data_IF_002143513520
#
_entry.id   IF_002143513520
#
_cell.length_a   1.000
_cell.length_b   1.000
_cell.length_c   1.000
_cell.angle_alpha   90.00
_cell.angle_beta   90.00
_cell.angle_gamma   90.00
#
_symmetry.space_group_name_H-M   'P 1'
#
loop_
_entity.id
_entity.type
_entity.pdbx_description
1 polymer ?
#
# COMPACT_ATOMS: atom_id res chain seq x y z
N UNK A 1 -12.74 19.92 -14.56
CA UNK A 1 -11.58 19.67 -15.23
C UNK A 1 -10.74 18.99 -14.58
N UNK A 2 -10.55 18.49 -13.05
CA UNK A 2 -9.41 18.19 -12.36
C UNK A 2 -10.31 16.79 -12.63
N UNK A 3 -11.56 15.94 -12.85
CA UNK A 3 -11.82 14.55 -12.62
C UNK A 3 -11.50 13.86 -13.58
N UNK A 4 -11.24 14.53 -14.87
CA UNK A 4 -11.11 13.74 -16.43
C UNK A 4 -9.56 13.33 -15.96
N UNK A 5 -8.19 13.89 -15.37
CA UNK A 5 -7.11 13.43 -15.71
C UNK A 5 -6.86 12.47 -14.78
N UNK A 6 -7.28 12.56 -13.56
CA UNK A 6 -7.10 11.15 -12.57
C UNK A 6 -8.20 9.52 -12.97
N UNK A 7 -9.27 9.90 -13.84
CA UNK A 7 -9.48 8.63 -14.56
C UNK A 7 -9.10 8.65 -15.50
N UNK A 8 -8.44 9.45 -16.67
CA UNK A 8 -7.16 9.02 -17.69
C UNK A 8 -6.10 8.65 -16.93
N UNK A 9 -5.99 8.83 -15.96
CA UNK A 9 -3.91 8.18 -15.35
C UNK A 9 -4.48 7.13 -14.85
N UNK A 10 -5.66 7.22 -14.09
CA UNK A 10 -6.08 5.45 -13.54
C UNK A 10 -6.50 4.29 -14.90
N UNK A 11 -6.74 4.93 -15.76
CA UNK A 11 -7.50 4.22 -17.12
C UNK A 11 -5.82 3.53 -17.89
N UNK A 12 -4.72 4.22 -17.76
CA UNK A 12 -3.65 4.30 -18.45
C UNK A 12 -2.61 3.30 -16.95
N UNK A 13 -2.44 3.40 -16.01
CA UNK A 13 -2.23 2.39 -15.27
C UNK A 13 -2.89 1.30 -14.85
N UNK A 14 -3.77 0.88 -15.69
CA UNK A 14 -4.76 0.03 -15.48
C UNK A 14 -4.85 -0.81 -16.79
N UNK A 15 -4.57 -0.06 -17.61
CA UNK A 15 -3.99 -0.77 -19.17
C UNK A 15 -2.73 -1.30 -19.08
N UNK A 16 -1.88 -0.77 -18.54
CA UNK A 16 -0.30 -1.16 -17.99
C UNK A 16 -0.43 -2.67 -17.29
N UNK A 17 -1.08 -2.76 -16.50
CA UNK A 17 -1.43 -3.68 -15.67
C UNK A 17 -2.11 -5.23 -16.41
N UNK A 18 -3.43 -4.55 -16.98
CA UNK A 18 -4.06 -5.45 -17.84
C UNK A 18 -2.98 -6.06 -19.15
N UNK A 19 -2.18 -5.30 -20.02
CA UNK A 19 -1.56 -5.64 -20.54
C UNK A 19 -0.29 -6.36 -19.96
N UNK A 20 0.40 -6.46 -19.09
CA UNK A 20 1.45 -6.89 -18.12
C UNK A 20 0.68 -8.84 -17.64
N UNK A 21 -0.74 -8.37 -17.80
CA UNK A 21 -1.95 -10.04 -16.95
C UNK A 21 -1.64 -10.45 -18.58
N UNK A 22 -2.11 -9.93 -19.71
CA UNK A 22 -2.15 -10.78 -20.64
C UNK A 22 -0.57 -11.29 -21.06
N UNK A 23 0.44 -10.30 -21.15
CA UNK A 23 1.90 -10.96 -21.76
C UNK A 23 2.04 -11.94 -20.31
N UNK A 24 1.43 -12.23 -19.36
CA UNK A 24 1.83 -13.65 -18.38
C UNK A 24 1.14 -14.99 -19.30
N UNK A 25 0.53 -14.31 -20.33
CA UNK A 25 -0.03 -15.87 -21.28
C UNK A 25 0.19 -17.00 -20.55
N UNK A 26 -1.33 -17.36 -19.53
CA UNK A 26 -0.97 -18.80 -18.82
C UNK A 26 -1.92 -19.55 -20.06
N UNK A 27 -1.26 -19.73 -20.90
CA UNK A 27 -1.80 -21.29 -21.95
C UNK A 27 -1.32 -21.95 -21.64
N UNK A 28 -2.45 -22.68 -20.66
CA UNK A 28 -2.64 -23.85 -20.84
C UNK A 28 -2.23 -25.04 -22.17
N UNK A 29 -1.87 -25.30 -22.42
CA UNK A 29 -0.91 -26.52 -23.09
C UNK A 29 -0.20 -27.66 -22.94
N UNK A 30 -0.95 -28.82 -22.67
CA UNK A 30 -0.57 -30.39 -21.93
C UNK A 30 0.71 -30.81 -23.13
N UNK A 31 1.42 -30.94 -22.54
CA UNK A 31 3.10 -31.71 -22.96
C UNK A 31 3.57 -32.50 -22.29
N UNK A 32 3.08 -33.71 -22.45
CA UNK A 32 3.68 -35.25 -21.53
C UNK A 32 4.97 -35.83 -22.17
N UNK A 33 5.36 -35.38 -23.26
CA UNK A 33 6.54 -35.83 -24.07
C UNK A 33 8.03 -35.01 -23.94
N UNK A 34 7.99 -33.69 -22.99
CA UNK A 34 9.09 -33.15 -22.84
C UNK A 34 10.16 -33.15 -21.80
N UNK A 35 9.13 -34.07 -20.30
CA UNK A 35 9.61 -34.67 -19.55
C UNK A 35 11.07 -35.57 -19.55
N UNK A 36 11.09 -36.46 -20.77
CA UNK A 36 12.04 -37.48 -20.22
C UNK A 36 13.28 -36.81 -21.74
N UNK A 37 13.19 -36.19 -22.01
CA UNK A 37 14.07 -35.23 -22.77
C UNK A 37 15.40 -34.72 -21.80
N UNK A 38 14.13 -34.16 -21.01
CA UNK A 38 14.83 -32.86 -19.76
C UNK A 38 15.72 -33.84 -18.57
N UNK A 39 15.24 -35.05 -18.71
CA UNK A 39 16.08 -36.02 -17.46
C UNK A 39 17.32 -36.72 -17.91
N UNK A 40 17.54 -36.68 -19.16
CA UNK A 40 18.61 -37.33 -19.94
C UNK A 40 19.54 -36.67 -19.80
N UNK A 41 19.39 -35.06 -20.57
CA UNK A 41 20.76 -34.34 -20.46
C UNK A 41 21.20 -33.83 -19.06
N UNK A 42 20.34 -33.88 -17.51
CA UNK A 42 20.65 -33.56 -16.24
C UNK A 42 21.64 -34.42 -15.64
N UNK A 43 22.51 -35.61 -16.44
CA UNK A 43 23.11 -36.62 -15.73
C UNK A 43 24.22 -36.46 -15.99
N UNK A 44 24.83 -35.49 -17.09
CA UNK A 44 26.32 -34.90 -18.12
C UNK A 44 26.92 -34.11 -17.41
N UNK A 45 26.29 -33.28 -17.06
CA UNK A 45 26.77 -31.69 -16.64
C UNK A 45 27.38 -32.03 -14.78
N UNK A 46 27.30 -32.85 -14.71
CA UNK A 46 28.09 -33.03 -13.09
C UNK A 46 29.56 -33.36 -12.65
N UNK A 47 29.64 -33.61 -13.87
CA UNK A 47 31.46 -34.34 -14.01
C UNK A 47 32.34 -33.03 -14.50
N UNK A 48 32.37 -31.77 -14.62
CA UNK A 48 32.88 -30.84 -15.32
C UNK A 48 32.93 -29.46 -14.85
N UNK A 49 32.25 -29.36 -13.12
CA UNK A 49 32.85 -28.11 -12.74
C UNK A 49 33.58 -27.99 -11.33
N UNK A 50 34.66 -28.88 -11.15
CA UNK A 50 35.58 -27.77 -10.21
C UNK A 50 36.69 -27.54 -10.57
N UNK A 51 36.61 -26.16 -11.16
CA UNK A 51 37.74 -25.31 -11.44
C UNK A 51 37.30 -23.89 -10.91
N UNK A 52 37.95 -23.68 -9.64
CA UNK A 52 37.69 -22.22 -9.12
C UNK A 52 36.25 -21.23 -9.41
N UNK A 53 35.51 -21.78 -8.53
CA UNK A 53 34.22 -20.87 -8.17
C UNK A 53 34.58 -19.80 -6.90
N UNK A 54 35.36 -18.63 -7.76
CA UNK A 54 35.62 -17.08 -6.84
C UNK A 54 34.24 -16.85 -6.63
N UNK A 55 34.24 -16.37 -4.85
CA UNK A 55 32.73 -16.38 -4.26
C UNK A 55 32.56 -15.22 -4.45
N UNK A 56 31.86 -14.30 -5.50
CA UNK A 56 31.83 -13.07 -5.35
C UNK A 56 30.85 -12.78 -4.25
N UNK A 57 31.27 -12.08 -3.02
CA UNK A 57 30.81 -11.59 -1.97
C UNK A 57 29.75 -10.57 -1.78
N UNK A 58 29.74 -9.75 -2.69
CA UNK A 58 28.96 -8.35 -2.88
C UNK A 58 27.57 -9.35 -3.64
N UNK A 59 26.24 -9.12 -3.11
CA UNK A 59 24.68 -9.22 -3.56
C UNK A 59 24.49 -8.96 -5.26
N UNK A 60 25.58 -8.53 -5.83
CA UNK A 60 25.74 -7.81 -6.92
C UNK A 60 27.07 -8.55 -7.57
N UNK A 61 26.83 -10.07 -7.92
CA UNK A 61 28.15 -10.10 -8.82
C UNK A 61 28.30 -10.11 -9.69
N UNK A 62 27.48 -9.78 -10.46
CA UNK A 62 27.12 -9.38 -12.52
C UNK A 62 26.49 -8.21 -12.12
N UNK A 63 26.43 -7.88 -13.37
CA UNK A 63 25.10 -6.77 -14.24
C UNK A 63 23.96 -7.58 -14.18
N UNK A 64 24.10 -8.60 -14.95
CA UNK A 64 22.58 -9.74 -14.92
C UNK A 64 22.24 -10.00 -13.77
N UNK A 65 22.81 -10.14 -12.54
CA UNK A 65 22.22 -10.68 -11.15
C UNK A 65 21.83 -9.27 -10.89
N UNK A 66 22.45 -8.04 -10.51
CA UNK A 66 21.65 -7.11 -10.40
C UNK A 66 20.26 -6.43 -11.28
N UNK A 67 20.39 -7.05 -12.49
CA UNK A 67 19.17 -6.91 -13.26
C UNK A 67 17.77 -7.72 -12.70
N UNK A 68 18.15 -8.84 -12.35
CA UNK A 68 16.95 -9.50 -11.36
C UNK A 68 16.79 -9.28 -10.47
N UNK A 69 17.26 -8.80 -9.68
CA UNK A 69 17.13 -7.87 -8.55
C UNK A 69 16.35 -6.79 -8.52
N UNK A 70 16.62 -6.06 -9.15
CA UNK A 70 15.63 -5.12 -9.71
C UNK A 70 14.31 -5.72 -10.16
N UNK A 71 13.94 -6.24 -11.12
CA UNK A 71 12.73 -7.05 -11.44
C UNK A 71 12.29 -7.71 -10.53
N UNK A 72 12.55 -8.06 -9.66
CA UNK A 72 12.25 -9.15 -8.64
C UNK A 72 11.66 -8.16 -7.51
N UNK A 73 12.19 -7.09 -6.95
CA UNK A 73 11.77 -6.30 -6.32
C UNK A 73 10.71 -5.05 -6.89
N UNK A 74 10.66 -4.88 -8.12
CA UNK A 74 9.99 -4.26 -8.61
C UNK A 74 8.73 -4.78 -8.85
N UNK A 75 8.40 -6.10 -9.14
CA UNK A 75 7.58 -6.91 -8.81
C UNK A 75 6.57 -7.05 -7.80
N UNK A 76 7.08 -7.09 -6.57
CA UNK A 76 7.26 -7.27 -5.26
C UNK A 76 6.68 -6.06 -4.99
N UNK A 77 6.96 -4.97 -5.33
CA UNK A 77 6.49 -3.55 -4.80
C UNK A 77 4.91 -3.20 -5.63
N UNK A 78 4.83 -3.94 -7.09
CA UNK A 78 3.68 -3.79 -7.53
C UNK A 78 2.10 -4.77 -7.13
N UNK A 79 3.27 -5.82 -6.36
CA UNK A 79 1.75 -6.59 -5.43
C UNK A 79 1.44 -6.27 -4.23
N UNK A 80 2.69 -5.28 -3.72
CA UNK A 80 2.47 -5.00 -2.48
C UNK A 80 1.30 -3.05 -2.87
N UNK A 81 1.82 -2.65 -3.88
CA UNK A 81 1.00 -1.65 -4.41
C UNK A 81 -0.91 -1.81 -4.41
N UNK A 82 -0.48 -3.38 -5.05
CA UNK A 82 -1.90 -3.80 -5.30
C UNK A 82 -2.96 -4.19 -4.23
N UNK A 83 -2.44 -4.63 -3.42
CA UNK A 83 -2.95 -5.53 -2.18
C UNK A 83 -3.07 -4.19 -0.84
N UNK A 84 -2.30 -3.14 -1.12
CA UNK A 84 -2.45 -1.92 -0.50
C UNK A 84 -3.82 -1.32 -0.72
N UNK A 85 -4.02 -0.73 -2.09
CA UNK A 85 -4.87 -0.37 -2.73
C UNK A 85 -6.34 -1.07 -2.44
N UNK A 86 -6.36 -2.56 -2.77
CA UNK A 86 -7.43 -3.15 -2.58
C UNK A 86 -8.29 -3.03 -1.04
N UNK A 87 -7.03 -3.51 0.05
CA UNK A 87 -7.33 -2.56 1.77
C UNK A 87 -7.94 -1.32 1.93
N UNK A 88 -7.30 -0.70 1.03
CA UNK A 88 -7.52 0.81 1.40
C UNK A 88 -8.95 1.01 0.98
N UNK A 89 -9.82 0.21 -0.48
CA UNK A 89 -11.03 0.55 -0.48
C UNK A 89 -11.73 -0.04 0.36
N UNK A 90 -11.96 -1.84 0.37
CA UNK A 90 -12.34 -2.67 1.72
C UNK A 90 -12.69 -1.11 3.15
N UNK A 91 -11.20 -0.88 3.46
CA UNK A 91 -10.91 -0.27 4.62
C UNK A 91 -12.07 1.17 4.55
N UNK A 92 -12.09 1.73 3.65
CA UNK A 92 -12.51 3.41 3.47
C UNK A 92 -14.11 2.51 3.07
N UNK A 93 -14.38 1.45 2.34
CA UNK A 93 -16.04 1.19 2.16
C UNK A 93 -16.81 1.17 4.00
N UNK A 94 -15.87 0.29 4.65
CA UNK A 94 -16.19 0.08 5.66
C UNK A 94 -16.58 1.45 6.63
N UNK A 95 -15.31 2.39 6.58
CA UNK A 95 -15.06 3.18 7.64
C UNK A 95 -16.42 4.31 7.46
N UNK A 96 -16.61 4.45 6.04
CA UNK A 96 -17.74 5.74 5.41
C UNK A 96 -19.35 4.61 5.49
N UNK A 97 -19.37 3.62 5.40
CA UNK A 97 -21.01 3.06 5.58
C UNK A 97 -21.09 3.10 7.27
N UNK A 98 -20.71 3.26 7.78
CA UNK A 98 -21.18 3.45 9.22
C UNK A 98 -21.37 4.64 10.09
N UNK A 99 -22.19 5.35 10.54
CA UNK A 99 -22.48 6.72 11.41
C UNK A 99 -21.54 6.62 12.64
N UNK A 100 -20.41 7.49 11.97
CA UNK A 100 -19.23 8.07 13.27
C UNK A 100 -20.31 8.70 14.43
N UNK A 101 -20.23 8.20 15.48
CA UNK A 101 -20.84 8.29 16.50
C UNK A 101 -20.39 9.46 17.02
N UNK A 102 -21.24 10.65 16.97
CA UNK A 102 -20.24 12.02 17.92
C UNK A 102 -20.55 11.91 19.48
N UNK A 103 -19.55 11.09 19.99
CA UNK A 103 -19.73 11.08 21.57
C UNK A 103 -19.47 12.34 22.37
N UNK A 104 -19.79 13.27 21.63
CA UNK A 104 -19.69 14.82 22.13
C UNK A 104 -20.37 14.57 23.52
N UNK A 105 -21.54 14.05 23.49
CA UNK A 105 -22.60 13.58 24.56
C UNK A 105 -22.04 12.34 25.63
N UNK A 106 -21.06 12.33 25.44
CA UNK A 106 -20.17 11.21 26.81
C UNK A 106 -20.39 12.00 28.41
N UNK A 107 -21.06 10.89 29.48
CA UNK A 107 -20.69 11.95 30.44
C UNK A 107 -19.41 12.22 30.96
N UNK A 108 -18.85 13.52 31.33
CA UNK A 108 -17.65 14.17 31.45
C UNK A 108 -17.37 13.47 32.71
N UNK A 109 -16.10 12.79 33.08
CA UNK A 109 -15.79 11.87 34.27
C UNK A 109 -14.65 13.54 34.68
N UNK A 110 -14.37 12.94 36.22
CA UNK A 110 -13.52 14.28 36.75
C UNK A 110 -12.16 13.77 36.19
N UNK A 111 -11.62 12.77 35.18
CA UNK A 111 -10.23 12.58 34.54
C UNK A 111 -10.21 13.09 33.64
N UNK A 112 -11.54 13.36 32.68
CA UNK A 112 -12.05 14.06 31.39
C UNK A 112 -11.29 15.23 31.23
N UNK A 113 -10.64 15.93 30.62
CA UNK A 113 -10.26 17.18 29.72
C UNK A 113 -9.86 18.44 31.38
N UNK A 114 -9.01 17.42 32.12
CA UNK A 114 -7.85 18.13 32.96
C UNK A 114 -7.32 18.83 31.73
N UNK A 115 -7.30 20.42 32.60
CA UNK A 115 -6.34 21.48 32.24
C UNK A 115 -6.02 22.37 33.26
N UNK A 116 -4.72 21.82 33.35
CA UNK A 116 -3.69 22.65 34.28
C UNK A 116 -2.70 24.20 33.85
N UNK A 117 -2.99 24.11 32.57
CA UNK A 117 -3.11 25.62 32.26
C UNK A 117 -3.84 25.28 30.49
N UNK A 118 -3.89 26.83 30.21
CA UNK A 118 -4.59 26.88 28.86
C UNK A 118 -3.73 26.76 27.48
N UNK A 119 -4.24 26.01 26.55
CA UNK A 119 -3.77 26.35 24.90
C UNK A 119 -2.89 27.45 24.94
N UNK A 120 -2.09 27.54 23.90
CA UNK A 120 -1.59 28.59 23.32
C UNK A 120 -1.90 28.89 22.23
N UNK A 121 -3.15 28.70 21.59
CA UNK A 121 -3.99 29.25 20.74
C UNK A 121 -5.41 29.24 20.86
N UNK A 122 -6.39 30.36 19.83
CA UNK A 122 -7.10 30.88 19.83
C UNK A 122 -8.51 30.54 21.48
N UNK A 123 -8.85 28.89 20.82
CA UNK A 123 -9.81 28.22 21.93
C UNK A 123 -8.95 27.76 22.88
N UNK A 124 -8.34 28.31 23.95
CA UNK A 124 -7.71 27.90 25.10
C UNK A 124 -7.97 26.58 25.84
N UNK A 125 -8.73 26.27 25.75
CA UNK A 125 -9.79 25.04 26.27
C UNK A 125 -9.68 23.91 25.08
N UNK A 126 -9.95 24.22 23.80
CA UNK A 126 -9.95 23.08 22.88
C UNK A 126 -9.06 22.65 22.49
N UNK A 127 -8.92 21.06 22.06
CA UNK A 127 -8.08 20.40 22.20
C UNK A 127 -7.36 20.35 20.52
N UNK A 128 -6.59 20.26 20.13
CA UNK A 128 -5.69 20.42 18.74
C UNK A 128 -6.63 20.20 17.62
N UNK A 129 -7.33 18.83 17.70
CA UNK A 129 -7.90 17.95 16.61
C UNK A 129 -9.07 18.26 17.23
N UNK A 130 -9.87 18.81 18.05
CA UNK A 130 -11.25 18.84 18.68
C UNK A 130 -12.18 19.94 17.87
N UNK A 131 -12.26 19.49 16.68
CA UNK A 131 -13.15 20.71 15.54
C UNK A 131 -14.76 21.38 16.34
N UNK A 132 -14.68 19.87 16.75
CA UNK A 132 -16.61 19.92 17.21
C UNK A 132 -16.47 21.27 18.31
N UNK A 133 -15.59 21.47 19.35
CA UNK A 133 -15.51 22.04 20.79
C UNK A 133 -14.84 23.26 19.79
N UNK A 134 -13.84 23.65 18.95
CA UNK A 134 -13.80 24.71 18.12
C UNK A 134 -15.09 25.31 17.63
N UNK A 135 -15.67 24.46 16.59
CA UNK A 135 -16.97 24.87 16.20
C UNK A 135 -18.08 25.75 17.01
N UNK A 136 -18.36 24.99 18.12
CA UNK A 136 -19.06 25.35 19.30
C UNK A 136 -18.47 26.77 20.20
N UNK A 137 -17.03 26.85 20.26
CA UNK A 137 -16.69 28.31 20.86
C UNK A 137 -16.42 29.31 19.88
N UNK A 138 -16.57 28.59 18.66
CA UNK A 138 -16.45 29.70 17.42
C UNK A 138 -17.85 30.47 17.42
N UNK A 139 -19.13 29.43 17.27
CA UNK A 139 -20.39 30.07 17.65
C UNK A 139 -20.51 30.69 18.37
N UNK A 140 -20.55 30.38 19.60
CA UNK A 140 -20.57 31.35 21.29
C UNK A 140 -19.75 32.40 20.82
N UNK A 141 -18.54 32.67 20.30
CA UNK A 141 -18.20 33.87 20.33
C UNK A 141 -18.82 34.99 19.32
N UNK A 142 -19.54 34.32 18.74
CA UNK A 142 -20.40 35.16 17.41
C UNK A 142 -22.00 35.33 18.29
N UNK A 143 -22.14 35.17 19.06
CA UNK A 143 -23.56 34.52 19.66
C UNK A 143 -24.70 34.19 19.31
N UNK A 144 -24.06 33.24 18.62
CA UNK A 144 -25.09 32.44 17.50
C UNK A 144 -24.90 30.96 18.55
N UNK A 145 -24.31 30.62 19.54
CA UNK A 145 -25.29 29.51 20.31
C UNK A 145 -25.59 29.78 21.20
N UNK A 146 -26.47 29.26 21.97
CA UNK A 146 -27.30 28.97 23.55
C UNK A 146 -27.26 27.76 23.76
#
# INVERSE_FOLDING_TARGET
MHDLAVEIAADLEMNDIFSAMESLGISEERDEEGVLSAILTKSLSRAVARTTQVRHMSAHGSEAEALQQMQLWTRISQGAIAFTGVFTVISFAAHFSHEHADHHDAPVYSHNKIRNKPYPWQYSDCNIFDYHCKEVAAAAAKGLAH
#
